data_IF_137416446457
#
_entry.id   IF_137416446457
#
_cell.length_a   1.000
_cell.length_b   1.000
_cell.length_c   1.000
_cell.angle_alpha   90.00
_cell.angle_beta   90.00
_cell.angle_gamma   90.00
#
_symmetry.space_group_name_H-M   'P 1'
#
loop_
_entity.id
_entity.type
_entity.pdbx_description
1 polymer ?
#
# COMPACT_ATOMS: atom_id res chain seq x y z
N UNK A 1 -10.18 4.53 -14.05
CA UNK A 1 -11.91 4.35 -15.34
C UNK A 1 -11.02 2.91 -15.85
N UNK A 2 -9.84 4.11 -16.60
CA UNK A 2 -9.56 3.14 -17.74
C UNK A 2 -8.93 1.48 -17.46
N UNK A 3 -8.59 1.16 -15.96
CA UNK A 3 -8.52 -0.19 -15.77
C UNK A 3 -9.51 -0.66 -15.64
N UNK A 4 -10.72 -0.36 -15.75
CA UNK A 4 -12.00 -1.51 -16.07
C UNK A 4 -12.10 -1.25 -13.97
N UNK A 5 -11.54 -1.24 -13.10
CA UNK A 5 -11.60 -1.77 -11.63
C UNK A 5 -12.77 -0.51 -10.78
N UNK A 6 -13.13 -1.17 -10.10
CA UNK A 6 -14.10 -0.17 -9.42
C UNK A 6 -12.96 0.54 -7.79
N UNK A 7 -12.98 1.56 -7.46
CA UNK A 7 -11.70 2.51 -6.46
C UNK A 7 -12.75 2.43 -6.27
N UNK A 8 -11.97 2.03 -4.50
CA UNK A 8 -12.92 1.59 -3.29
C UNK A 8 -12.03 2.97 -2.40
N UNK A 9 -12.02 4.33 -2.13
CA UNK A 9 -11.68 5.10 -1.22
C UNK A 9 -11.69 4.55 0.24
N UNK A 10 -10.70 4.75 1.16
CA UNK A 10 -10.99 4.40 3.07
C UNK A 10 -10.40 5.83 3.28
N UNK A 11 -10.69 5.43 5.04
CA UNK A 11 -10.20 6.56 5.50
C UNK A 11 -10.08 8.10 5.12
N UNK A 12 -9.50 8.82 5.28
CA UNK A 12 -9.42 10.28 4.86
C UNK A 12 -7.84 10.52 4.50
N UNK A 13 -7.75 11.75 3.93
CA UNK A 13 -6.95 12.37 3.40
C UNK A 13 -5.33 12.01 4.75
N UNK A 14 -5.46 12.42 5.88
CA UNK A 14 -4.44 12.57 6.87
C UNK A 14 -4.55 11.29 7.44
N UNK A 15 -5.83 10.79 7.87
CA UNK A 15 -5.88 9.21 8.24
C UNK A 15 -6.64 8.59 7.73
N UNK A 16 -6.16 7.42 7.82
CA UNK A 16 -6.33 5.98 7.15
C UNK A 16 -5.86 4.65 8.46
N UNK A 17 -6.74 4.02 9.00
CA UNK A 17 -6.09 3.07 9.80
C UNK A 17 -7.09 1.65 9.12
N UNK A 18 -6.56 0.44 9.61
CA UNK A 18 -6.22 -0.80 8.81
C UNK A 18 -8.21 -1.08 9.19
N UNK A 19 -8.49 -0.82 10.40
CA UNK A 19 -10.21 -0.59 9.96
C UNK A 19 -11.10 -0.06 9.18
N UNK A 20 -10.56 0.80 8.36
CA UNK A 20 -11.25 1.86 7.40
C UNK A 20 -11.33 0.59 6.17
N UNK A 21 -10.12 -0.43 6.11
CA UNK A 21 -9.96 -1.12 4.70
C UNK A 21 -10.93 -2.55 5.10
N UNK A 22 -10.37 -2.84 6.62
CA UNK A 22 -11.52 -3.64 7.00
C UNK A 22 -13.06 -3.66 6.71
N UNK A 23 -13.40 -2.39 7.10
CA UNK A 23 -14.99 -2.09 6.64
C UNK A 23 -15.25 -2.43 5.22
N UNK A 24 -14.78 -1.68 4.91
CA UNK A 24 -14.67 -1.85 2.87
C UNK A 24 -14.49 -3.26 2.35
N UNK A 25 -13.71 -3.70 2.58
CA UNK A 25 -13.75 -5.21 2.21
C UNK A 25 -15.49 -6.09 2.71
N UNK A 26 -15.53 -6.11 4.10
CA UNK A 26 -16.89 -6.26 3.97
C UNK A 26 -18.06 -6.08 3.61
N UNK A 27 -18.33 -4.95 3.23
CA UNK A 27 -18.95 -4.29 2.11
C UNK A 27 -18.70 -4.44 0.36
N UNK A 28 -17.63 -5.07 -0.07
CA UNK A 28 -17.12 -5.36 -0.99
C UNK A 28 -16.32 -6.61 -1.47
N UNK A 29 -17.56 -7.95 -1.12
CA UNK A 29 -16.65 -8.84 -1.62
C UNK A 29 -15.76 -8.95 -3.25
N UNK A 30 -14.93 -9.94 -3.11
CA UNK A 30 -13.70 -9.68 -4.31
C UNK A 30 -12.81 -8.55 -4.22
N UNK A 31 -12.91 -7.38 -3.54
CA UNK A 31 -12.02 -6.35 -3.41
C UNK A 31 -11.01 -6.79 -2.82
N UNK A 32 -9.63 -6.33 -3.31
CA UNK A 32 -8.06 -6.20 -3.04
C UNK A 32 -7.57 -5.08 -2.13
N UNK A 33 -6.52 -5.35 -1.45
CA UNK A 33 -6.19 -4.12 -0.69
C UNK A 33 -5.00 -3.24 -1.81
N UNK A 34 -5.38 -2.14 -2.23
CA UNK A 34 -3.96 -1.61 -2.72
C UNK A 34 -3.35 -0.26 -1.73
N UNK A 35 -1.98 -0.38 -1.56
CA UNK A 35 -1.09 0.52 -0.81
C UNK A 35 -0.65 1.68 -1.62
N UNK A 36 -0.67 2.36 -1.81
CA UNK A 36 0.43 3.27 -2.82
C UNK A 36 0.99 4.17 -2.28
N UNK A 37 2.49 4.08 -2.19
CA UNK A 37 3.61 4.96 -1.47
C UNK A 37 4.04 6.22 -1.99
N UNK A 38 3.96 7.23 -0.78
CA UNK A 38 4.11 8.97 -1.66
C UNK A 38 5.67 8.92 -2.56
N UNK A 39 5.88 8.55 -2.55
CA UNK A 39 7.61 9.48 -3.98
C UNK A 39 7.40 10.60 -3.88
N UNK A 40 6.47 10.98 -3.71
CA UNK A 40 6.78 12.85 -4.26
C UNK A 40 5.93 13.68 -3.65
N UNK A 41 5.96 13.15 -2.16
CA UNK A 41 5.28 14.54 -1.36
C UNK A 41 5.46 13.89 0.35
N UNK A 42 5.10 14.54 0.94
CA UNK A 42 5.09 13.80 2.26
C UNK A 42 4.05 14.96 3.18
N UNK A 43 3.39 13.84 4.03
CA UNK A 43 2.25 14.87 4.82
C UNK A 43 2.52 14.52 6.41
N UNK A 44 2.87 16.01 6.67
CA UNK A 44 3.01 16.77 8.06
C UNK A 44 2.11 17.35 8.84
N UNK A 45 1.96 16.87 10.01
CA UNK A 45 0.94 17.53 11.12
C UNK A 45 0.55 15.79 11.69
N UNK A 46 -0.60 16.09 11.92
CA UNK A 46 -1.40 14.53 12.42
C UNK A 46 -1.87 13.55 11.31
N UNK A 47 -0.99 12.54 10.54
CA UNK A 47 -1.19 11.75 9.94
C UNK A 47 -1.01 9.97 10.70
N UNK A 48 -2.19 9.65 10.20
CA UNK A 48 -1.76 8.01 10.36
C UNK A 48 -2.27 7.06 9.28
N UNK A 49 -1.36 6.34 8.94
CA UNK A 49 -1.58 5.39 8.24
C UNK A 49 -0.69 4.04 8.38
N UNK A 50 -1.48 2.67 8.09
CA UNK A 50 -1.43 1.77 8.70
C UNK A 50 0.08 1.15 7.76
N UNK A 51 0.86 0.80 8.83
CA UNK A 51 2.16 -0.28 8.25
C UNK A 51 1.37 -0.88 7.20
N UNK A 52 2.40 -1.38 6.28
CA UNK A 52 2.58 -2.89 5.38
C UNK A 52 2.05 -3.92 5.83
N UNK A 53 2.72 -4.19 7.04
CA UNK A 53 2.27 -5.83 8.03
C UNK A 53 1.13 -5.56 8.81
N UNK A 54 0.63 -4.50 8.98
CA UNK A 54 -0.81 -4.04 9.57
C UNK A 54 -1.80 -4.76 8.55
N UNK A 55 -1.72 -4.33 7.38
CA UNK A 55 -2.34 -4.46 6.16
C UNK A 55 -2.19 -5.92 5.75
N UNK A 56 -1.28 -6.24 5.69
CA UNK A 56 -0.59 -8.00 5.34
C UNK A 56 -1.79 -8.79 6.08
N UNK A 57 -1.67 -8.52 7.60
CA UNK A 57 -2.28 -9.26 8.48
C UNK A 57 -3.68 -9.47 8.37
N UNK A 58 -4.37 -8.08 8.12
CA UNK A 58 -5.58 -8.10 7.68
C UNK A 58 -5.89 -8.51 6.17
N UNK A 59 -5.19 -8.72 5.69
CA UNK A 59 -5.39 -9.36 3.93
C UNK A 59 -5.39 -10.78 4.15
N UNK A 60 -4.33 -11.44 4.51
CA UNK A 60 -4.88 -12.40 5.25
C UNK A 60 -5.51 -13.07 6.02
N UNK A 61 -6.12 -12.24 7.03
CA UNK A 61 -7.43 -12.47 7.55
C UNK A 61 -8.83 -12.43 6.77
N UNK A 62 -8.73 -11.37 5.85
CA UNK A 62 -9.93 -11.66 5.01
C UNK A 62 -10.05 -12.51 3.59
N UNK A 63 -8.51 -12.95 3.23
CA UNK A 63 -8.07 -13.96 2.48
C UNK A 63 -8.07 -12.69 1.17
N UNK A 64 -7.63 -11.69 0.99
CA UNK A 64 -7.58 -11.22 -0.27
C UNK A 64 -6.21 -11.08 -0.61
N UNK A 65 -5.85 -10.38 -1.64
CA UNK A 65 -4.79 -9.50 -1.48
C UNK A 65 -3.74 -8.39 -1.47
N UNK A 66 -2.77 -8.53 -1.28
CA UNK A 66 -1.81 -6.86 -0.91
C UNK A 66 -1.45 -6.11 -1.75
N UNK A 67 -1.59 -5.08 -2.76
CA UNK A 67 -0.42 -4.82 -3.44
C UNK A 67 0.30 -3.55 -2.90
N UNK A 68 1.41 -3.61 -3.49
CA UNK A 68 2.07 -2.08 -2.69
C UNK A 68 2.50 -1.87 -4.04
N UNK A 69 2.17 -0.78 -4.36
CA UNK A 69 2.50 -0.05 -5.29
C UNK A 69 3.80 1.14 -4.79
N UNK A 70 4.92 0.30 -4.30
CA UNK A 70 5.98 1.39 -3.69
C UNK A 70 6.72 2.39 -4.91
N UNK A 71 6.62 2.32 -6.62
CA UNK A 71 7.15 3.51 -7.10
C UNK A 71 8.39 3.82 -7.27
N UNK A 72 8.57 3.83 -6.42
CA UNK A 72 10.07 4.36 -6.37
C UNK A 72 11.83 3.74 -7.07
N UNK A 73 11.25 2.04 -7.43
CA UNK A 73 12.22 1.34 -7.63
C UNK A 73 13.53 1.37 -6.58
N UNK A 74 13.32 2.04 -5.24
CA UNK A 74 14.60 1.32 -4.19
C UNK A 74 14.93 0.34 -3.86
N UNK A 75 16.18 -0.37 -4.37
CA UNK A 75 16.68 -1.92 -3.47
C UNK A 75 16.95 -1.45 -2.90
N UNK A 76 17.82 0.04 -2.68
CA UNK A 76 18.80 0.22 -0.80
C UNK A 76 18.18 0.85 -0.18
N UNK A 77 17.67 0.61 0.89
CA UNK A 77 17.41 1.39 2.01
C UNK A 77 17.92 2.40 2.34
N UNK A 78 19.77 2.82 2.14
CA UNK A 78 20.29 3.61 2.63
C UNK A 78 20.14 4.80 1.39
N UNK A 79 18.85 5.10 0.74
CA UNK A 79 18.63 5.74 -0.17
C UNK A 79 17.01 6.87 0.77
N UNK A 80 16.88 6.38 1.82
CA UNK A 80 15.79 6.66 2.59
C UNK A 80 14.58 6.46 1.93
N UNK A 81 14.19 5.82 0.98
CA UNK A 81 13.13 5.21 0.54
C UNK A 81 12.73 3.66 1.01
N UNK A 82 11.23 3.08 1.21
CA UNK A 82 11.44 2.18 1.58
C UNK A 82 11.39 1.06 0.41
N UNK A 83 11.64 0.12 0.46
CA UNK A 83 12.37 -0.92 -0.59
C UNK A 83 11.27 -2.21 -0.87
N UNK A 84 11.53 -2.65 -2.23
CA UNK A 84 10.72 -3.65 -2.31
C UNK A 84 11.09 -4.68 -1.73
N UNK A 85 12.13 -4.96 -1.38
CA UNK A 85 12.55 -6.15 -0.50
C UNK A 85 11.47 -5.99 1.09
N UNK A 86 12.09 -4.61 1.56
CA UNK A 86 11.28 -4.48 2.66
C UNK A 86 9.85 -4.86 2.51
N UNK A 87 9.03 -4.45 1.54
CA UNK A 87 7.76 -4.41 1.62
C UNK A 87 7.38 -5.84 1.35
N UNK A 88 7.94 -6.55 0.21
CA UNK A 88 7.66 -8.18 0.67
C UNK A 88 7.67 -8.70 1.76
N UNK A 89 9.17 -8.40 2.27
CA UNK A 89 9.18 -9.21 3.79
C UNK A 89 7.83 -8.47 5.18
N UNK A 90 7.39 -7.47 4.60
CA UNK A 90 6.49 -7.43 5.73
C UNK A 90 5.05 -7.39 5.25
N UNK A 91 4.99 -8.49 4.02
CA UNK A 91 3.93 -9.27 3.80
C UNK A 91 3.02 -9.16 2.64
N UNK A 92 3.67 -7.72 1.61
CA UNK A 92 2.73 -7.44 0.28
C UNK A 92 2.69 -8.57 -0.93
N UNK A 93 1.74 -8.86 -1.17
CA UNK A 93 1.67 -10.39 -2.12
C UNK A 93 2.80 -10.01 -3.65
N UNK A 94 2.02 -8.37 -3.76
CA UNK A 94 2.91 -8.20 -4.81
C UNK A 94 3.29 -6.36 -4.58
N UNK A 95 4.26 -6.41 -5.23
CA UNK A 95 5.25 -4.94 -4.79
C UNK A 95 5.38 -4.26 -6.51
N UNK A 96 4.54 -3.34 -6.64
CA UNK A 96 5.17 -2.42 -7.92
C UNK A 96 6.18 -1.55 -7.99
N UNK A 97 6.93 -1.69 -8.69
CA UNK A 97 8.16 -0.56 -8.78
C UNK A 97 7.91 0.22 -10.31
N UNK A 98 8.82 1.15 -10.37
CA UNK A 98 9.99 1.82 -11.99
C UNK A 98 11.04 1.48 -11.70
N UNK A 99 11.36 0.95 -13.37
CA UNK A 99 12.57 0.89 -13.15
C UNK A 99 13.21 1.98 -13.91
N UNK A 100 13.03 2.78 -14.34
CA UNK A 100 13.57 4.10 -14.67
C UNK A 100 13.66 5.19 -13.62
N UNK A 101 14.01 4.82 -12.15
CA UNK A 101 13.87 5.57 -10.97
C UNK A 101 15.29 5.42 -10.62
N UNK A 102 14.93 4.77 -9.10
CA UNK A 102 16.08 4.42 -8.36
C UNK A 102 16.56 3.05 -8.49
N UNK A 103 15.98 2.28 -9.48
CA UNK A 103 16.32 0.87 -9.98
C UNK A 103 17.82 0.98 -10.88
N UNK A 104 17.35 2.22 -11.75
CA UNK A 104 18.03 2.44 -13.23
C UNK A 104 18.35 1.65 -14.11
#
# INVERSE_FOLDING_TARGET
>A
AQSGCRLIEVGTTNRTRAGDYAAALEANPGAMILRVHRSNFALVGFTETPSIGELAALAREKKVLLLHDLGSGALDPALGEFTAAQSLKEGSDVVLVSGDKLLG
#
